data_IF_108393053751
#
_entry.id   IF_108393053751
#
_cell.length_a   1.000
_cell.length_b   1.000
_cell.length_c   1.000
_cell.angle_alpha   90.00
_cell.angle_beta   90.00
_cell.angle_gamma   90.00
#
_symmetry.space_group_name_H-M   'P 1'
#
loop_
_entity.id
_entity.type
_entity.pdbx_description
1 polymer ?
#
# COMPACT_ATOMS: atom_id res chain seq x y z
N UNK A 1 0.15 19.89 36.80
CA UNK A 1 1.10 21.37 36.44
C UNK A 1 0.42 21.72 34.96
N UNK A 2 -0.18 22.97 34.32
CA UNK A 2 -0.24 23.42 33.88
C UNK A 2 0.72 23.29 32.89
N UNK A 3 0.73 22.24 31.99
CA UNK A 3 2.07 22.87 30.29
C UNK A 3 1.92 24.08 30.18
N UNK A 4 3.25 25.06 30.86
CA UNK A 4 3.06 26.24 29.81
C UNK A 4 3.66 26.53 28.61
N UNK A 5 2.14 26.73 27.57
CA UNK A 5 2.09 26.31 26.23
C UNK A 5 2.46 27.41 25.71
N UNK A 6 3.57 28.22 24.51
CA UNK A 6 3.44 28.91 24.18
C UNK A 6 2.18 29.89 22.84
N UNK A 7 1.83 29.03 22.71
CA UNK A 7 0.42 29.28 22.01
C UNK A 7 -0.54 28.99 22.33
N UNK A 8 -1.98 29.83 21.56
CA UNK A 8 -3.32 29.57 22.11
C UNK A 8 -3.85 28.58 21.03
N UNK A 9 -3.72 28.86 19.82
CA UNK A 9 -4.28 27.95 18.95
C UNK A 9 -3.47 27.96 17.19
N UNK A 10 -3.12 26.61 17.30
CA UNK A 10 -2.22 26.13 16.32
C UNK A 10 -3.27 25.60 14.86
N UNK A 11 -3.13 26.07 13.63
CA UNK A 11 -3.63 25.15 12.43
C UNK A 11 -2.72 24.07 12.00
N UNK A 12 -3.48 23.44 11.66
CA UNK A 12 -2.99 22.04 10.84
C UNK A 12 -3.33 21.85 9.98
N UNK A 13 -2.60 21.63 8.54
CA UNK A 13 -3.52 21.53 7.48
C UNK A 13 -2.43 20.20 6.98
N UNK A 14 -3.60 19.09 6.21
CA UNK A 14 -2.83 17.89 5.53
C UNK A 14 -3.78 17.10 4.74
N UNK A 15 -3.49 15.96 3.91
CA UNK A 15 -4.51 14.91 3.39
C UNK A 15 -4.19 13.69 4.44
N UNK A 16 -3.57 13.68 5.17
CA UNK A 16 -3.62 12.56 6.38
C UNK A 16 -4.28 11.27 5.82
N UNK A 17 -3.27 10.94 4.28
CA UNK A 17 -3.58 9.74 3.67
C UNK A 17 -2.84 8.55 4.80
N UNK A 18 -3.41 7.74 4.55
CA UNK A 18 -2.70 6.55 5.27
C UNK A 18 -2.32 6.78 6.71
N UNK A 19 -3.09 7.48 7.64
CA UNK A 19 -2.92 7.94 8.74
C UNK A 19 -1.82 7.18 9.69
N UNK A 20 -0.34 7.82 9.68
CA UNK A 20 0.96 7.23 9.93
C UNK A 20 1.83 7.89 11.07
N UNK A 21 2.71 7.45 11.80
CA UNK A 21 3.77 8.02 13.04
C UNK A 21 4.10 9.08 12.60
N UNK A 22 4.17 9.61 11.54
CA UNK A 22 4.73 10.96 10.99
C UNK A 22 3.47 11.51 10.87
N UNK A 23 2.44 11.83 10.76
CA UNK A 23 0.91 12.70 11.12
C UNK A 23 0.98 12.82 12.36
N UNK A 24 1.09 11.78 13.17
CA UNK A 24 0.80 11.52 14.26
C UNK A 24 2.47 12.84 15.18
N UNK A 25 3.36 12.69 14.84
CA UNK A 25 4.27 13.60 15.40
C UNK A 25 4.08 14.67 14.83
N UNK A 26 3.77 15.00 13.82
CA UNK A 26 3.23 15.99 13.41
C UNK A 26 1.86 17.03 14.19
N UNK A 27 0.70 16.60 14.72
CA UNK A 27 0.15 17.08 15.35
C UNK A 27 0.80 16.59 17.02
N UNK A 28 1.09 16.14 17.30
CA UNK A 28 1.83 15.84 18.89
C UNK A 28 2.78 17.35 18.91
N UNK A 29 3.57 17.75 17.92
CA UNK A 29 4.42 18.90 18.21
C UNK A 29 3.67 20.05 18.35
N UNK A 30 2.38 20.28 17.63
CA UNK A 30 1.32 21.20 17.57
C UNK A 30 0.65 20.96 19.30
N UNK A 31 0.56 19.85 19.77
CA UNK A 31 -0.33 19.89 21.05
C UNK A 31 0.44 20.39 22.12
N UNK A 32 1.96 20.07 21.57
CA UNK A 32 2.84 20.24 22.95
C UNK A 32 2.53 21.60 23.35
N UNK A 33 2.79 22.21 22.15
CA UNK A 33 3.08 24.18 21.88
C UNK A 33 1.88 24.93 22.39
N UNK A 34 0.87 24.19 22.10
CA UNK A 34 -0.38 25.43 21.91
C UNK A 34 -1.32 24.49 22.82
N UNK A 35 -2.55 25.70 23.35
CA UNK A 35 -2.89 25.00 24.13
C UNK A 35 -4.60 24.47 23.19
N UNK A 36 -4.64 25.03 21.59
CA UNK A 36 -5.82 24.09 21.13
C UNK A 36 -5.18 23.73 19.54
N UNK A 37 -5.92 22.95 18.78
CA UNK A 37 -5.75 22.73 17.57
C UNK A 37 -7.15 22.92 16.97
N UNK A 38 -6.42 23.24 15.22
CA UNK A 38 -7.31 23.23 14.65
C UNK A 38 -6.91 22.28 12.68
N UNK A 39 -7.39 20.97 12.78
CA UNK A 39 -6.45 20.01 12.09
C UNK A 39 -7.28 19.96 11.00
N UNK A 40 -7.10 20.20 9.47
CA UNK A 40 -8.01 20.33 8.46
C UNK A 40 -7.06 19.60 7.54
N UNK A 41 -8.54 18.76 7.24
CA UNK A 41 -8.27 17.68 6.56
C UNK A 41 -8.51 18.35 4.98
N UNK A 42 -7.75 17.63 3.41
CA UNK A 42 -8.07 17.96 2.16
C UNK A 42 -9.19 17.15 1.60
N UNK A 43 -10.11 17.95 0.77
CA UNK A 43 -11.25 17.09 0.76
C UNK A 43 -10.89 16.09 -0.34
N UNK A 44 -11.51 15.03 -1.54
CA UNK A 44 -11.39 13.78 -2.00
C UNK A 44 -11.04 14.97 -3.62
N UNK A 45 -11.22 15.92 -4.27
CA UNK A 45 -10.44 16.53 -4.96
C UNK A 45 -9.96 17.00 -5.03
N UNK A 46 -9.20 17.56 -3.91
CA UNK A 46 -8.05 17.87 -3.76
C UNK A 46 -6.76 16.98 -3.46
N UNK A 47 -7.41 15.87 -2.92
CA UNK A 47 -6.47 14.93 -2.39
C UNK A 47 -6.55 13.52 -4.14
N UNK A 48 -7.08 13.36 -4.41
CA UNK A 48 -7.24 12.86 -5.96
C UNK A 48 -6.08 13.56 -6.90
N UNK A 49 -6.64 14.66 -6.97
CA UNK A 49 -5.36 15.91 -8.03
C UNK A 49 -4.23 15.57 -7.55
N UNK A 50 -3.94 14.70 -6.50
CA UNK A 50 -2.32 14.71 -5.84
C UNK A 50 -2.23 13.33 -6.55
N UNK A 51 -2.80 12.34 -6.20
CA UNK A 51 -2.50 10.80 -6.23
C UNK A 51 -4.32 10.22 -6.00
N UNK A 52 -4.60 9.28 -7.24
CA UNK A 52 -5.64 8.48 -7.15
C UNK A 52 -5.89 7.33 -6.29
N UNK A 53 -5.29 7.19 -5.91
CA UNK A 53 -4.64 6.41 -4.65
C UNK A 53 -5.19 6.58 -3.36
N UNK A 54 -5.39 7.78 -3.04
CA UNK A 54 -5.31 8.50 -1.31
C UNK A 54 -6.82 7.85 -1.05
N UNK A 55 -7.12 7.59 0.07
CA UNK A 55 -8.33 7.07 0.89
C UNK A 55 -9.57 7.79 0.71
N UNK A 56 -10.26 7.95 0.72
CA UNK A 56 -11.72 8.55 0.87
C UNK A 56 -11.56 9.53 2.23
N UNK A 57 -12.25 10.76 2.24
CA UNK A 57 -12.34 11.57 2.96
C UNK A 57 -12.68 11.42 4.47
N UNK A 58 -14.00 10.15 4.26
CA UNK A 58 -14.63 9.76 5.87
C UNK A 58 -13.46 8.74 6.47
N UNK A 59 -12.72 7.88 5.69
CA UNK A 59 -11.52 7.23 5.92
C UNK A 59 -10.39 7.97 6.48
N UNK A 60 -10.07 8.85 6.04
CA UNK A 60 -8.89 9.80 6.64
C UNK A 60 -9.68 10.35 7.73
N UNK A 61 -10.54 10.98 7.85
CA UNK A 61 -11.06 11.75 9.16
C UNK A 61 -11.48 10.71 9.75
N UNK A 62 -12.19 9.33 10.19
CA UNK A 62 -12.01 8.61 10.80
C UNK A 62 -10.76 8.01 11.74
N UNK A 63 -10.23 7.46 10.81
CA UNK A 63 -8.56 7.19 11.36
C UNK A 63 -8.04 8.10 12.18
N UNK A 64 -8.10 9.83 12.04
CA UNK A 64 -7.63 11.17 12.87
C UNK A 64 -8.72 10.57 13.59
N UNK A 65 -9.77 10.88 13.90
CA UNK A 65 -10.55 11.14 14.60
C UNK A 65 -10.73 10.06 16.05
N UNK A 66 -10.23 9.19 15.28
CA UNK A 66 -10.22 7.77 16.46
C UNK A 66 -8.36 8.16 17.39
N UNK A 67 -7.45 8.53 16.23
CA UNK A 67 -6.56 8.78 17.31
C UNK A 67 -6.39 10.24 18.01
N UNK A 68 -7.20 11.38 17.13
CA UNK A 68 -7.41 12.05 18.25
C UNK A 68 -7.85 12.12 19.64
N UNK A 69 -9.12 11.32 19.66
CA UNK A 69 -10.14 10.95 20.65
C UNK A 69 -9.03 10.87 21.89
N UNK A 70 -8.03 9.73 21.61
CA UNK A 70 -7.27 8.98 23.34
C UNK A 70 -5.71 9.97 22.94
N UNK A 71 -5.52 10.96 21.73
CA UNK A 71 -4.38 11.44 22.40
C UNK A 71 -4.43 12.95 22.63
N UNK A 72 -5.53 13.65 22.55
CA UNK A 72 -5.85 15.47 22.35
C UNK A 72 -6.90 16.09 23.67
N UNK A 73 -7.31 15.44 24.30
CA UNK A 73 -8.29 15.59 25.76
C UNK A 73 -9.09 16.76 25.11
N UNK A 74 -9.48 16.65 24.52
CA UNK A 74 -11.21 17.63 23.58
C UNK A 74 -10.47 18.69 23.52
N UNK A 75 -8.97 18.96 22.95
CA UNK A 75 -8.50 20.24 23.03
C UNK A 75 -8.03 20.28 20.82
N UNK A 76 -8.86 19.41 20.31
CA UNK A 76 -9.33 20.16 18.83
C UNK A 76 -10.61 20.17 18.54
N UNK A 77 -9.90 20.98 17.16
CA UNK A 77 -11.43 20.29 16.24
C UNK A 77 -10.82 20.06 14.66
N UNK A 78 -11.79 19.23 13.92
CA UNK A 78 -11.41 18.77 12.49
C UNK A 78 -12.22 19.39 11.86
N UNK A 79 -11.58 20.01 10.43
CA UNK A 79 -12.40 20.97 9.50
C UNK A 79 -12.20 19.93 8.48
N UNK A 80 -12.84 20.34 7.44
CA UNK A 80 -12.71 19.68 6.09
C UNK A 80 -11.91 21.06 5.17
N UNK A 81 -11.18 20.95 4.53
CA UNK A 81 -10.28 21.94 3.67
C UNK A 81 -10.55 21.82 1.64
N UNK A 82 -11.09 22.54 1.68
CA UNK A 82 -11.95 22.61 0.40
C UNK A 82 -10.82 23.85 -0.42
N UNK A 83 -9.96 24.01 0.02
CA UNK A 83 -9.05 24.92 -0.61
C UNK A 83 -7.60 25.36 -0.48
N UNK A 84 -6.67 25.65 -1.25
CA UNK A 84 -4.94 25.69 -0.91
C UNK A 84 -4.81 26.20 0.47
N UNK A 85 -4.87 27.04 0.54
CA UNK A 85 -4.93 27.73 2.05
C UNK A 85 -5.79 27.91 3.24
N UNK A 86 -7.09 27.17 3.17
CA UNK A 86 -7.75 27.12 4.04
C UNK A 86 -8.56 28.26 4.62
N UNK A 87 -8.41 28.64 5.96
CA UNK A 87 -8.40 29.96 7.28
C UNK A 87 -7.46 30.38 7.11
N UNK A 88 -6.30 29.65 7.64
CA UNK A 88 -5.38 30.21 7.64
C UNK A 88 -4.55 31.41 7.25
N UNK A 89 -5.34 32.50 5.76
CA UNK A 89 -5.06 33.60 5.57
C UNK A 89 -5.79 34.43 6.10
N UNK A 90 -7.19 34.19 6.74
CA UNK A 90 -8.14 35.09 7.64
C UNK A 90 -8.49 34.75 8.84
N UNK A 91 -7.55 33.44 9.21
CA UNK A 91 -8.19 33.16 10.46
C UNK A 91 -7.40 34.13 11.50
N UNK A 92 -8.76 34.92 12.61
CA UNK A 92 -8.31 35.28 13.64
C UNK A 92 -7.67 35.60 14.98
N UNK A 93 -8.04 34.27 15.23
CA UNK A 93 -7.84 34.02 16.57
C UNK A 93 -6.50 32.58 16.34
N UNK A 94 -5.90 32.43 15.24
CA UNK A 94 -4.68 31.35 15.45
C UNK A 94 -3.52 32.31 15.72
N UNK A 95 -2.67 31.80 15.78
CA UNK A 95 -1.37 32.48 16.44
C UNK A 95 -0.31 31.68 15.98
N UNK A 96 -0.23 30.59 15.79
CA UNK A 96 0.53 29.37 14.97
C UNK A 96 -0.05 28.54 14.00
N UNK A 97 0.54 28.39 13.43
CA UNK A 97 0.75 26.93 12.23
C UNK A 97 1.95 25.81 12.15
N UNK A 98 1.67 24.33 12.33
CA UNK A 98 2.46 23.46 12.22
C UNK A 98 3.07 23.36 10.83
N UNK A 99 4.23 23.09 10.37
CA UNK A 99 4.63 22.84 9.01
C UNK A 99 5.83 20.98 9.37
N UNK A 100 5.41 20.56 8.49
CA UNK A 100 7.04 19.75 7.86
C UNK A 100 7.91 20.72 7.32
N UNK A 101 9.09 20.32 7.03
CA UNK A 101 10.28 20.69 5.90
C UNK A 101 9.53 20.76 4.67
N UNK A 102 8.66 20.23 3.88
CA UNK A 102 8.36 20.43 2.68
C UNK A 102 7.09 21.10 2.45
N UNK A 103 6.70 21.59 3.68
CA UNK A 103 5.39 22.80 4.00
C UNK A 103 5.81 23.82 4.87
N UNK A 104 6.54 24.08 4.97
CA UNK A 104 7.43 25.59 5.75
C UNK A 104 6.98 26.62 4.16
N UNK A 105 7.78 26.31 3.17
CA UNK A 105 7.25 27.33 1.68
C UNK A 105 6.20 27.82 1.67
N UNK A 106 5.12 26.79 1.97
CA UNK A 106 3.59 27.00 1.86
C UNK A 106 2.77 28.20 3.02
N UNK A 107 4.04 27.86 4.08
CA UNK A 107 3.17 28.97 5.55
C UNK A 107 3.93 29.73 5.49
N UNK A 108 4.78 30.15 4.93
CA UNK A 108 5.38 31.18 4.46
C UNK A 108 4.12 32.72 3.10
N UNK A 109 4.17 31.66 1.98
CA UNK A 109 2.85 32.47 1.55
C UNK A 109 1.59 32.33 1.64
N UNK A 110 0.93 31.83 3.33
CA UNK A 110 -0.19 32.30 3.98
C UNK A 110 0.23 33.34 4.76
N UNK A 111 1.10 33.37 5.30
CA UNK A 111 1.70 34.24 6.19
C UNK A 111 2.28 36.07 5.41
N UNK A 112 2.33 36.10 3.94
CA UNK A 112 2.54 37.00 3.12
C UNK A 112 0.76 37.34 2.39
N UNK A 113 -0.08 36.62 2.58
CA UNK A 113 -1.27 37.00 1.96
C UNK A 113 -2.05 37.12 3.81
N UNK A 114 -1.59 36.77 5.03
CA UNK A 114 -2.24 37.74 6.16
C UNK A 114 -1.56 39.06 5.92
N UNK A 115 -0.23 38.82 6.08
CA UNK A 115 -0.33 40.57 6.13
C UNK A 115 -1.21 41.20 5.09
N UNK A 116 -1.36 40.77 3.77
CA UNK A 116 -2.52 41.66 2.87
C UNK A 116 -3.77 41.69 3.60
N UNK A 117 -4.38 41.01 4.07
CA UNK A 117 -5.12 40.93 5.03
C UNK A 117 -5.41 41.72 6.41
N UNK A 118 -4.41 42.16 6.60
CA UNK A 118 -4.23 43.18 7.84
C UNK A 118 -3.76 42.11 9.32
N UNK A 119 -3.84 40.80 9.10
CA UNK A 119 -3.41 39.80 10.15
C UNK A 119 -1.94 39.71 10.40
N UNK A 120 -1.71 39.58 11.50
CA UNK A 120 -0.18 39.21 12.30
C UNK A 120 0.26 38.01 11.54
N UNK A 121 1.46 37.98 11.16
CA UNK A 121 1.85 36.44 10.63
C UNK A 121 1.77 35.30 11.66
N UNK A 122 1.16 33.89 11.57
CA UNK A 122 1.26 33.01 12.62
C UNK A 122 3.10 32.42 12.67
N UNK A 123 2.84 31.83 13.64
CA UNK A 123 4.48 31.33 14.15
C UNK A 123 4.44 29.91 13.35
N UNK A 124 5.62 29.74 12.84
CA UNK A 124 5.62 29.07 11.95
C UNK A 124 6.21 27.68 12.86
N UNK A 125 5.81 26.56 13.63
CA UNK A 125 6.05 25.47 14.14
C UNK A 125 6.72 24.54 13.13
N UNK A 126 7.99 24.12 13.34
CA UNK A 126 8.69 23.51 12.69
C UNK A 126 8.25 21.87 13.31
N UNK A 127 7.85 20.60 12.54
CA UNK A 127 7.70 19.68 13.16
C UNK A 127 8.61 18.51 12.56
N UNK A 128 10.15 17.73 13.08
CA UNK A 128 10.96 16.77 12.91
C UNK A 128 9.88 16.15 12.07
N UNK A 129 11.04 15.09 11.05
CA UNK A 129 10.27 14.09 10.41
C UNK A 129 10.49 12.41 10.95
N UNK A 130 9.94 11.16 10.72
CA UNK A 130 10.33 10.47 10.84
C UNK A 130 10.93 9.88 9.67
N UNK A 131 12.33 8.99 9.86
CA UNK A 131 12.68 8.18 8.89
C UNK A 131 12.11 6.87 9.25
N UNK A 132 11.87 5.81 7.85
CA UNK A 132 11.43 4.45 8.13
C UNK A 132 13.12 3.83 8.13
N UNK A 133 12.75 2.71 8.47
CA UNK A 133 13.72 1.34 8.36
C UNK A 133 14.61 1.57 7.37
N UNK A 134 14.14 1.57 5.77
CA UNK A 134 14.54 2.34 5.08
C UNK A 134 15.50 2.95 4.46
N UNK A 135 15.58 3.89 5.53
CA UNK A 135 16.76 5.40 5.54
C UNK A 135 15.53 6.70 4.71
N UNK A 136 14.32 6.23 4.38
CA UNK A 136 13.48 7.44 4.03
C UNK A 136 12.74 7.88 4.64
N UNK A 137 11.78 9.17 4.23
CA UNK A 137 10.75 9.83 5.02
C UNK A 137 9.72 8.94 5.07
N UNK A 138 9.10 8.81 6.26
CA UNK A 138 8.43 7.54 6.84
C UNK A 138 6.55 8.73 6.13
N UNK A 139 6.26 7.98 5.17
CA UNK A 139 5.13 9.38 4.10
C UNK A 139 4.41 7.92 3.01
N UNK A 140 2.84 8.53 3.31
CA UNK A 140 1.71 7.96 2.87
C UNK A 140 2.34 7.40 1.48
N UNK A 141 2.69 7.54 0.57
CA UNK A 141 3.47 8.00 -0.59
C UNK A 141 4.11 6.19 -0.66
N UNK A 142 5.05 6.08 0.67
CA UNK A 142 5.57 4.68 0.37
C UNK A 142 5.14 3.79 1.28
N UNK A 143 4.25 4.42 2.08
CA UNK A 143 2.76 3.29 2.74
C UNK A 143 1.96 2.49 1.09
N UNK A 144 1.54 3.80 0.61
CA UNK A 144 0.53 2.93 -0.86
C UNK A 144 1.28 2.28 -1.26
N UNK A 145 3.15 2.46 -1.80
CA UNK A 145 3.81 1.69 -2.39
C UNK A 145 4.54 0.46 -1.79
N UNK A 146 3.94 -0.04 -1.09
CA UNK A 146 3.99 -1.47 -0.17
C UNK A 146 5.22 -1.28 -0.03
N UNK A 147 5.93 -0.61 0.48
CA UNK A 147 7.89 -0.54 1.02
C UNK A 147 7.63 -0.57 2.81
N UNK A 148 6.48 0.04 3.11
CA UNK A 148 6.38 0.25 4.63
C UNK A 148 5.23 0.22 5.20
N UNK A 149 4.86 -0.24 6.09
CA UNK A 149 3.46 -0.26 6.95
C UNK A 149 3.29 1.46 7.58
N UNK A 150 2.66 1.63 8.57
CA UNK A 150 2.45 3.19 9.15
C UNK A 150 3.32 3.34 10.34
N UNK A 151 3.93 2.72 10.50
CA UNK A 151 5.25 2.89 11.54
C UNK A 151 6.44 3.09 11.50
N UNK A 152 6.53 2.92 9.50
CA UNK A 152 7.60 2.79 9.23
C UNK A 152 8.65 1.59 8.96
N UNK A 153 7.79 0.31 9.26
CA UNK A 153 8.62 -0.79 9.19
C UNK A 153 8.69 -1.71 7.82
N UNK A 154 9.83 -2.31 7.30
CA UNK A 154 9.39 -3.10 5.80
C UNK A 154 8.55 -4.12 5.99
N UNK A 155 7.53 -3.75 4.71
CA UNK A 155 6.78 -5.14 4.60
C UNK A 155 7.86 -6.50 4.37
N UNK A 156 8.47 -6.63 3.44
CA UNK A 156 9.64 -7.29 3.28
C UNK A 156 11.36 -6.69 4.04
N UNK A 157 11.62 -7.38 5.65
CA UNK A 157 12.70 -7.20 6.53
C UNK A 157 14.27 -7.47 5.49
N UNK A 158 15.11 -5.95 5.66
CA UNK A 158 16.30 -6.18 5.15
C UNK A 158 17.09 -6.93 5.58
N UNK A 159 16.90 -8.01 6.32
CA UNK A 159 17.34 -9.43 6.59
C UNK A 159 16.91 -10.55 6.09
N UNK A 160 15.83 -10.50 5.21
CA UNK A 160 15.44 -11.36 4.16
C UNK A 160 16.30 -11.15 2.66
N UNK A 161 16.80 -10.08 2.50
CA UNK A 161 17.59 -9.53 1.22
C UNK A 161 18.93 -10.50 1.02
N UNK A 162 18.92 -11.23 0.24
CA UNK A 162 19.43 -12.46 -0.50
C UNK A 162 19.70 -13.49 0.43
N UNK A 163 18.65 -13.85 0.86
CA UNK A 163 18.30 -15.24 2.12
C UNK A 163 17.22 -15.77 0.91
N UNK A 164 17.75 -17.67 0.92
CA UNK A 164 16.42 -18.21 0.81
C UNK A 164 15.69 -18.46 2.04
N UNK A 165 14.42 -18.14 2.05
CA UNK A 165 13.37 -18.30 3.11
C UNK A 165 12.70 -19.82 2.85
N UNK A 166 12.91 -20.75 4.15
CA UNK A 166 12.14 -21.92 3.36
C UNK A 166 10.72 -22.47 4.61
N UNK A 167 9.88 -22.16 3.59
CA UNK A 167 8.57 -22.58 4.16
C UNK A 167 8.24 -24.19 5.28
N UNK A 168 7.99 -23.76 6.74
CA UNK A 168 7.82 -25.02 7.61
C UNK A 168 6.29 -25.83 7.26
N UNK A 169 6.72 -26.84 7.17
CA UNK A 169 5.63 -28.02 7.18
C UNK A 169 4.21 -27.36 7.92
N UNK A 170 4.69 -27.12 8.84
CA UNK A 170 3.45 -26.81 10.36
C UNK A 170 2.67 -25.41 9.30
N UNK A 171 2.79 -24.87 7.83
CA UNK A 171 2.42 -23.55 7.16
C UNK A 171 1.23 -24.31 6.15
N UNK A 172 1.35 -25.69 6.09
CA UNK A 172 1.15 -26.50 4.94
C UNK A 172 -0.83 -26.25 4.78
N UNK A 173 -1.21 -25.92 6.10
CA UNK A 173 -2.84 -25.71 6.34
C UNK A 173 -2.82 -24.13 6.08
N UNK A 174 -2.44 -23.62 6.62
CA UNK A 174 -2.57 -21.75 6.22
C UNK A 174 -2.56 -21.54 4.56
N UNK A 175 -1.56 -22.18 3.68
CA UNK A 175 -1.46 -21.99 2.29
C UNK A 175 -2.55 -22.70 1.54
N UNK A 176 -2.56 -23.82 2.44
CA UNK A 176 -4.38 -24.44 1.46
C UNK A 176 -5.80 -23.84 1.51
N UNK A 177 -5.55 -22.72 2.78
CA UNK A 177 -6.63 -21.86 2.88
C UNK A 177 -6.68 -20.65 2.15
N UNK A 178 -7.71 -19.66 1.43
CA UNK A 178 -7.86 -18.85 0.48
C UNK A 178 -7.49 -17.47 1.32
N UNK A 179 -6.25 -17.13 0.52
CA UNK A 179 -6.08 -15.66 1.24
C UNK A 179 -6.43 -15.08 0.55
N UNK A 180 -7.34 -14.83 0.57
CA UNK A 180 -8.36 -13.60 -0.63
C UNK A 180 -10.03 -14.22 -0.87
N UNK A 181 -10.73 -13.44 -1.74
CA UNK A 181 -12.08 -13.85 -2.08
C UNK A 181 -12.12 -15.51 -3.13
N UNK A 182 -12.89 -16.45 -2.05
CA UNK A 182 -12.66 -17.50 -3.47
C UNK A 182 -13.76 -17.14 -4.27
N UNK A 183 -13.70 -17.47 -5.80
CA UNK A 183 -14.69 -17.53 -6.92
C UNK A 183 -14.63 -19.09 -7.05
N UNK A 184 -15.92 -19.39 -7.19
CA UNK A 184 -15.44 -21.12 -6.93
C UNK A 184 -16.51 -21.41 -8.52
N UNK A 185 -15.37 -22.61 -9.34
CA UNK A 185 -16.06 -22.55 -10.18
C UNK A 185 -15.55 -24.47 -10.24
N UNK A 186 -15.91 -24.88 -11.36
CA UNK A 186 -15.50 -26.63 -11.90
C UNK A 186 -14.05 -26.37 -12.15
N UNK A 187 -13.34 -27.82 -11.72
CA UNK A 187 -11.65 -28.16 -12.17
C UNK A 187 -11.69 -27.76 -13.82
N UNK A 188 -12.51 -28.48 -14.74
CA UNK A 188 -12.57 -28.42 -16.27
C UNK A 188 -13.17 -27.23 -16.86
N UNK A 189 -13.56 -26.62 -16.18
CA UNK A 189 -13.94 -25.12 -16.29
C UNK A 189 -13.38 -24.23 -15.35
N UNK A 190 -12.41 -23.42 -15.64
CA UNK A 190 -11.91 -22.21 -14.85
C UNK A 190 -12.49 -20.45 -15.46
N UNK A 191 -12.78 -20.49 -16.57
CA UNK A 191 -13.17 -19.89 -17.21
C UNK A 191 -15.07 -19.49 -15.90
N UNK A 192 -15.59 -19.99 -15.35
CA UNK A 192 -16.85 -19.98 -14.93
C UNK A 192 -16.38 -19.03 -13.68
N UNK A 193 -15.11 -19.63 -12.70
CA UNK A 193 -14.75 -18.93 -11.97
C UNK A 193 -13.74 -17.49 -11.99
N UNK A 194 -13.37 -17.18 -13.29
CA UNK A 194 -12.37 -16.08 -13.79
C UNK A 194 -13.50 -15.09 -13.98
N UNK A 195 -14.90 -15.77 -15.04
CA UNK A 195 -16.06 -15.03 -15.09
C UNK A 195 -16.24 -13.78 -14.23
N UNK A 196 -16.95 -14.93 -12.99
CA UNK A 196 -17.31 -14.24 -11.88
C UNK A 196 -16.69 -13.15 -11.25
N UNK A 197 -15.14 -13.51 -10.97
CA UNK A 197 -14.16 -12.75 -10.43
C UNK A 197 -14.16 -11.27 -10.92
N UNK A 198 -13.79 -11.46 -12.55
CA UNK A 198 -13.76 -10.24 -13.58
C UNK A 198 -15.23 -9.44 -13.32
N UNK A 199 -16.23 -9.99 -12.91
CA UNK A 199 -17.22 -9.22 -12.32
C UNK A 199 -17.47 -8.26 -10.83
N UNK A 200 -16.83 -9.04 -9.72
CA UNK A 200 -16.16 -8.55 -8.59
C UNK A 200 -15.30 -7.47 -8.87
N UNK A 201 -14.40 -7.38 -9.89
CA UNK A 201 -12.93 -6.41 -9.91
C UNK A 201 -13.74 -5.05 -9.50
N UNK A 202 -12.65 -4.31 -8.51
CA UNK A 202 -13.35 -2.99 -8.73
C UNK A 202 -12.76 -1.84 -9.57
N UNK A 203 -14.09 -1.14 -10.09
CA UNK A 203 -13.53 -0.25 -10.92
C UNK A 203 -12.34 0.72 -11.01
N UNK A 204 -11.93 1.07 -10.35
CA UNK A 204 -10.18 1.55 -9.80
C UNK A 204 -9.60 0.60 -9.18
N UNK A 205 -8.34 -0.36 -9.59
CA UNK A 205 -7.48 -0.89 -9.17
C UNK A 205 -5.92 -0.80 -9.42
N UNK A 206 -4.82 -1.04 -8.83
CA UNK A 206 -3.74 -1.16 -9.27
C UNK A 206 -3.34 -2.35 -10.63
N UNK A 207 -2.31 -2.68 -10.53
CA UNK A 207 -1.52 -3.52 -11.75
C UNK A 207 -2.82 -5.00 -11.10
N UNK A 208 -3.02 -6.08 -12.46
CA UNK A 208 -3.87 -7.24 -12.44
C UNK A 208 -2.25 -8.05 -12.38
N UNK A 209 -2.05 -8.52 -11.08
CA UNK A 209 -0.77 -9.70 -11.21
C UNK A 209 -1.75 -10.58 -10.76
N UNK A 210 -1.61 -12.26 -12.21
CA UNK A 210 -1.79 -13.72 -12.18
C UNK A 210 -0.73 -14.70 -11.47
N UNK A 211 -1.48 -15.79 -11.36
CA UNK A 211 -0.36 -16.77 -10.86
C UNK A 211 -0.80 -18.10 -10.86
N UNK A 212 0.31 -19.13 -12.03
CA UNK A 212 -0.39 -20.48 -12.44
C UNK A 212 -0.74 -19.96 -14.22
N UNK A 213 -0.55 -21.18 -14.55
CA UNK A 213 -0.51 -21.55 -16.24
C UNK A 213 -1.83 -21.03 -16.55
N UNK A 214 -2.90 -22.01 -15.58
CA UNK A 214 -4.24 -21.95 -15.74
C UNK A 214 -4.78 -21.06 -15.70
N UNK A 215 -4.36 -20.19 -14.49
CA UNK A 215 -5.42 -18.59 -14.26
C UNK A 215 -4.69 -17.84 -15.50
N UNK A 216 -3.36 -17.63 -15.55
CA UNK A 216 -3.01 -16.64 -16.96
C UNK A 216 -3.43 -17.11 -18.13
N UNK A 217 -3.51 -18.05 -18.67
CA UNK A 217 -4.30 -18.71 -19.75
C UNK A 217 -5.82 -18.27 -19.97
N UNK A 218 -6.56 -18.70 -18.86
CA UNK A 218 -7.64 -18.33 -18.75
C UNK A 218 -8.13 -16.88 -18.89
N UNK A 219 -7.41 -16.42 -18.65
CA UNK A 219 -7.30 -14.52 -18.21
C UNK A 219 -7.51 -14.47 -19.83
N UNK A 220 -6.55 -14.75 -20.57
CA UNK A 220 -5.42 -14.20 -21.43
C UNK A 220 -6.86 -14.43 -22.59
N UNK A 221 -7.53 -15.57 -22.70
CA UNK A 221 -8.58 -16.69 -23.33
C UNK A 221 -9.97 -15.44 -23.40
N UNK A 222 -10.17 -15.14 -22.04
CA UNK A 222 -11.14 -13.97 -22.02
C UNK A 222 -11.28 -12.66 -22.78
N UNK A 223 -9.58 -12.30 -23.30
CA UNK A 223 -8.75 -10.90 -23.83
C UNK A 223 -8.62 -10.09 -22.28
N UNK A 224 -8.27 -10.95 -21.37
CA UNK A 224 -7.59 -9.80 -20.36
C UNK A 224 -5.83 -10.48 -19.85
N UNK A 225 -5.32 -9.81 -20.55
CA UNK A 225 -3.50 -9.68 -20.01
C UNK A 225 -3.21 -9.19 -18.90
N UNK A 226 -3.16 -10.08 -18.11
CA UNK A 226 -2.32 -9.71 -16.71
C UNK A 226 -1.40 -8.44 -17.07
N UNK A 227 -0.82 -7.52 -15.93
CA UNK A 227 0.40 -6.82 -15.98
C UNK A 227 1.70 -7.52 -15.94
N UNK A 228 1.22 -8.52 -14.36
CA UNK A 228 2.53 -9.39 -14.51
C UNK A 228 1.75 -10.86 -14.29
N UNK A 229 2.59 -11.79 -14.84
CA UNK A 229 2.28 -13.13 -14.98
C UNK A 229 3.17 -14.50 -14.12
N UNK A 230 2.86 -15.04 -13.39
CA UNK A 230 4.17 -15.71 -12.74
C UNK A 230 3.42 -17.21 -13.23
N UNK A 231 4.67 -17.96 -14.38
CA UNK A 231 3.90 -19.66 -14.57
C UNK A 231 4.98 -20.46 -14.65
N UNK A 232 4.89 -21.71 -13.96
CA UNK A 232 6.07 -22.48 -14.11
C UNK A 232 6.08 -23.35 -15.10
N UNK A 233 5.46 -23.41 -16.07
CA UNK A 233 5.24 -24.05 -17.52
C UNK A 233 5.00 -25.59 -17.48
N UNK A 234 4.64 -26.08 -15.83
CA UNK A 234 4.27 -27.59 -15.31
C UNK A 234 3.13 -27.60 -14.28
N UNK A 235 2.68 -28.05 -15.48
CA UNK A 235 1.33 -28.53 -14.50
C UNK A 235 1.50 -30.38 -14.55
N UNK A 236 2.60 -30.46 -13.79
CA UNK A 236 3.42 -31.79 -13.32
C UNK A 236 3.86 -33.15 -13.81
N UNK A 237 4.82 -33.17 -14.48
CA UNK A 237 5.12 -34.51 -14.45
C UNK A 237 5.08 -35.24 -16.08
N UNK A 238 4.09 -34.43 -16.82
CA UNK A 238 4.07 -34.31 -18.33
C UNK A 238 4.19 -33.03 -18.62
N UNK A 239 4.37 -32.95 -19.97
CA UNK A 239 4.59 -31.65 -20.54
C UNK A 239 3.31 -31.36 -21.03
N UNK A 240 2.25 -29.54 -20.50
CA UNK A 240 0.95 -29.09 -20.18
C UNK A 240 1.04 -29.47 -21.51
N UNK A 241 -0.87 -29.32 -21.69
CA UNK A 241 -1.85 -29.90 -22.94
C UNK A 241 -1.25 -28.37 -23.53
N UNK A 242 -1.18 -28.13 -24.64
CA UNK A 242 -0.89 -27.46 -25.93
C UNK A 242 -1.98 -26.58 -25.57
N UNK A 243 -3.32 -26.23 -25.36
CA UNK A 243 -4.47 -25.85 -24.87
C UNK A 243 -3.91 -24.90 -23.29
N UNK A 244 -3.34 -25.25 -22.48
CA UNK A 244 -3.18 -24.27 -21.51
C UNK A 244 -1.54 -23.32 -21.65
N UNK A 245 -0.85 -24.00 -22.71
CA UNK A 245 0.17 -22.68 -23.12
C UNK A 245 -0.49 -21.39 -22.79
N UNK A 246 0.97 -20.97 -22.29
CA UNK A 246 0.55 -19.23 -21.96
C UNK A 246 1.54 -18.53 -23.30
N UNK A 247 0.78 -17.91 -24.19
CA UNK A 247 1.39 -17.49 -25.36
C UNK A 247 2.11 -16.17 -24.76
N UNK A 248 3.23 -16.39 -24.79
CA UNK A 248 4.68 -15.69 -24.01
C UNK A 248 4.82 -14.65 -24.98
N UNK A 249 4.75 -14.34 -26.33
CA UNK A 249 4.54 -13.24 -27.14
C UNK A 249 3.78 -12.76 -27.11
N UNK A 250 2.65 -12.57 -26.27
CA UNK A 250 1.98 -11.37 -25.94
C UNK A 250 2.22 -10.54 -25.16
N UNK A 251 3.20 -11.32 -24.24
CA UNK A 251 3.90 -10.27 -23.15
C UNK A 251 5.29 -9.38 -23.60
N UNK A 252 5.29 -8.12 -23.54
CA UNK A 252 6.44 -7.26 -23.67
C UNK A 252 8.05 -7.75 -23.14
N UNK A 253 7.71 -8.31 -22.12
CA UNK A 253 9.17 -8.68 -21.05
C UNK A 253 8.92 -9.66 -20.53
N UNK A 254 10.17 -10.42 -20.42
CA UNK A 254 9.63 -11.58 -20.02
C UNK A 254 11.30 -11.86 -18.95
N UNK A 255 11.44 -12.97 -17.79
CA UNK A 255 12.54 -13.17 -16.91
C UNK A 255 11.96 -14.47 -17.08
N UNK A 256 13.27 -15.69 -16.69
CA UNK A 256 12.90 -17.14 -16.33
C UNK A 256 14.10 -16.78 -15.19
N UNK A 257 13.58 -17.50 -13.72
CA UNK A 257 14.29 -18.09 -12.58
C UNK A 257 14.17 -19.28 -11.79
N UNK A 258 14.87 -19.44 -11.24
CA UNK A 258 14.51 -20.98 -10.45
C UNK A 258 14.42 -20.72 -8.87
N UNK A 259 12.97 -21.22 -8.93
CA UNK A 259 12.36 -21.39 -7.42
C UNK A 259 12.17 -22.69 -6.93
N UNK A 260 12.66 -23.11 -6.09
CA UNK A 260 12.21 -24.30 -5.96
C UNK A 260 11.16 -25.09 -4.88
N UNK A 261 10.98 -26.24 -4.96
CA UNK A 261 9.68 -26.67 -4.01
C UNK A 261 9.44 -25.90 -2.48
N UNK A 262 8.55 -25.52 -1.60
CA UNK A 262 8.79 -24.86 -0.89
C UNK A 262 9.53 -23.97 -0.23
N UNK A 263 10.19 -23.24 -1.21
CA UNK A 263 11.15 -21.87 -0.97
C UNK A 263 10.63 -20.60 -1.46
N UNK A 264 11.40 -19.60 -1.14
CA UNK A 264 10.96 -18.18 -1.38
C UNK A 264 12.72 -17.98 -1.73
N UNK A 265 12.93 -17.77 -3.12
CA UNK A 265 14.35 -17.43 -3.36
C UNK A 265 14.51 -16.04 -3.59
N UNK A 266 15.59 -15.55 -3.43
CA UNK A 266 15.98 -14.12 -3.95
C UNK A 266 16.20 -14.19 -5.40
N UNK A 267 15.99 -15.22 -5.63
CA UNK A 267 15.59 -14.67 -7.73
C UNK A 267 14.03 -14.31 -7.94
N UNK A 268 13.50 -15.03 -7.08
CA UNK A 268 12.26 -14.79 -6.87
C UNK A 268 11.74 -13.18 -6.33
N UNK A 269 12.34 -13.11 -5.30
CA UNK A 269 11.78 -11.62 -4.92
C UNK A 269 12.81 -10.21 -5.81
N UNK A 270 13.66 -10.54 -6.32
CA UNK A 270 14.12 -9.95 -7.66
C UNK A 270 13.36 -9.12 -8.34
N UNK A 271 12.72 -10.29 -8.58
CA UNK A 271 11.90 -10.66 -10.26
C UNK A 271 10.62 -10.17 -9.79
N UNK A 272 9.89 -10.18 -8.62
CA UNK A 272 9.09 -9.58 -8.64
C UNK A 272 9.04 -7.96 -7.99
N UNK A 273 10.26 -7.50 -7.14
CA UNK A 273 10.83 -5.98 -7.24
C UNK A 273 10.58 -5.14 -8.88
N UNK A 274 11.04 -6.26 -9.80
CA UNK A 274 11.34 -5.87 -11.47
C UNK A 274 10.67 -5.63 -12.01
N UNK A 275 9.83 -6.71 -11.54
CA UNK A 275 7.77 -6.59 -12.69
C UNK A 275 7.35 -5.29 -12.24
N UNK A 276 7.37 -4.93 -10.97
CA UNK A 276 6.52 -4.41 -10.30
C UNK A 276 7.04 -2.64 -11.02
N UNK A 277 8.06 -2.73 -11.51
CA UNK A 277 8.97 -1.26 -11.59
C UNK A 277 8.27 -1.47 -13.30
N UNK A 278 7.84 -1.90 -14.20
CA UNK A 278 7.93 -1.82 -15.68
C UNK A 278 6.38 -1.54 -16.14
N UNK A 279 6.38 -0.85 -16.68
CA UNK A 279 5.43 -0.47 -17.33
C UNK A 279 4.74 -1.17 -18.66
N UNK A 280 5.35 -2.19 -18.41
CA UNK A 280 4.49 -2.77 -19.89
C UNK A 280 4.32 -4.21 -19.04
N UNK A 281 3.35 -5.09 -19.91
CA UNK A 281 3.18 -6.80 -19.30
C UNK A 281 4.72 -7.42 -19.61
N UNK A 282 4.64 -8.31 -18.02
CA UNK A 282 5.80 -9.09 -17.65
C UNK A 282 5.24 -10.43 -17.94
N UNK A 283 6.08 -11.55 -18.04
CA UNK A 283 6.07 -12.77 -18.01
C UNK A 283 6.85 -13.29 -16.87
N UNK A 284 7.12 -14.16 -15.44
CA UNK A 284 7.86 -14.82 -15.33
C UNK A 284 7.94 -15.84 -15.50
N UNK A 285 8.74 -16.64 -15.96
CA UNK A 285 8.53 -18.07 -15.98
C UNK A 285 9.59 -18.62 -15.21
N UNK A 286 8.61 -19.66 -13.82
CA UNK A 286 9.33 -20.43 -12.66
C UNK A 286 9.95 -21.73 -13.15
N UNK A 287 10.87 -21.97 -12.88
CA UNK A 287 11.80 -23.26 -12.95
C UNK A 287 11.66 -24.13 -11.37
N UNK A 288 10.70 -24.33 -11.17
CA UNK A 288 10.08 -24.97 -9.68
C UNK A 288 8.72 -24.49 -9.53
N UNK A 289 8.33 -24.25 -8.41
CA UNK A 289 7.05 -24.00 -7.73
C UNK A 289 6.63 -22.04 -7.71
N UNK A 290 5.68 -21.99 -8.49
CA UNK A 290 5.49 -20.50 -8.42
C UNK A 290 4.11 -20.57 -7.26
N UNK A 291 3.63 -21.37 -6.70
CA UNK A 291 2.29 -21.26 -5.56
C UNK A 291 3.36 -20.64 -4.70
N UNK A 292 4.30 -20.03 -4.23
CA UNK A 292 4.76 -18.98 -3.06
C UNK A 292 4.82 -17.63 -3.77
N UNK A 293 5.15 -17.60 -5.09
CA UNK A 293 5.16 -16.19 -5.38
C UNK A 293 4.24 -15.13 -4.86
N UNK A 294 3.18 -15.27 -4.63
CA UNK A 294 1.99 -14.63 -4.10
C UNK A 294 2.80 -14.17 -2.82
N UNK A 295 3.16 -14.62 -2.09
CA UNK A 295 3.56 -14.07 -1.02
C UNK A 295 4.77 -12.85 -0.75
N UNK A 296 5.54 -12.92 -1.88
CA UNK A 296 6.38 -11.62 -1.87
C UNK A 296 5.46 -10.62 -2.52
N UNK A 297 4.61 -10.99 -3.60
CA UNK A 297 3.98 -9.59 -4.46
C UNK A 297 2.80 -9.26 -3.26
N UNK A 298 2.00 -10.44 -2.42
CA UNK A 298 1.92 -10.02 -1.43
C UNK A 298 2.59 -8.66 -0.43
N UNK A 299 3.57 -9.03 -0.02
CA UNK A 299 4.61 -8.06 0.82
C UNK A 299 4.80 -6.62 -0.28
N UNK A 300 5.19 -7.33 -1.21
CA UNK A 300 5.80 -5.96 -2.00
C UNK A 300 4.94 -4.68 -2.84
N UNK A 301 4.18 -5.59 -3.68
CA UNK A 301 3.41 -4.68 -4.52
C UNK A 301 2.66 -3.50 -4.08
N UNK A 302 2.45 -2.12 -4.72
CA UNK A 302 1.40 -1.76 -4.56
C UNK A 302 -0.02 -1.68 -3.30
N UNK A 303 -0.38 -1.15 -2.46
CA UNK A 303 -1.62 -1.23 -2.65
C UNK A 303 -2.56 -1.15 -3.54
N UNK A 304 -3.66 -1.57 -3.49
CA UNK A 304 -4.13 -2.19 -4.34
C UNK A 304 -4.25 -1.99 -5.91
N UNK A 305 -3.37 -3.13 -6.31
CA UNK A 305 -2.70 -4.33 -6.74
C UNK A 305 -3.56 -5.34 -6.30
N UNK A 306 -4.17 -6.41 -7.82
CA UNK A 306 -4.88 -7.35 -7.55
C UNK A 306 -4.21 -8.42 -7.66
N UNK A 307 -4.27 -9.47 -6.76
CA UNK A 307 -3.81 -10.82 -6.80
C UNK A 307 -4.28 -12.17 -7.02
N UNK A 308 -4.04 -12.63 -8.35
CA UNK A 308 -5.13 -13.81 -8.97
C UNK A 308 -4.16 -14.80 -8.81
N UNK A 309 -5.27 -16.03 -8.59
CA UNK A 309 -4.06 -17.51 -8.20
C UNK A 309 -5.17 -18.74 -8.18
N UNK A 310 -5.01 -19.60 -8.89
CA UNK A 310 -5.46 -21.04 -8.78
C UNK A 310 -5.85 -21.61 -7.29
N UNK A 311 -6.89 -21.87 -6.99
CA UNK A 311 -6.68 -22.59 -5.81
C UNK A 311 -7.71 -24.19 -6.08
N UNK A 312 -6.72 -25.39 -6.17
CA UNK A 312 -7.10 -26.74 -6.57
C UNK A 312 -8.24 -27.19 -6.13
N UNK A 313 -9.30 -27.38 -7.02
CA UNK A 313 -10.72 -28.46 -6.90
C UNK A 313 -11.92 -27.42 -6.54
N UNK A 314 -11.37 -25.85 -6.21
CA UNK A 314 -12.37 -25.24 -5.82
C UNK A 314 -12.26 -24.11 -6.48
N UNK A 315 -11.48 -23.00 -7.51
CA UNK A 315 -11.32 -22.18 -8.31
C UNK A 315 -10.56 -21.31 -8.06
N UNK A 316 -10.68 -20.24 -8.33
CA UNK A 316 -9.75 -18.56 -8.28
C UNK A 316 -9.43 -17.60 -7.45
N UNK A 317 -8.86 -17.68 -6.40
CA UNK A 317 -8.88 -16.93 -5.27
C UNK A 317 -8.62 -15.08 -6.05
N UNK A 318 -9.22 -13.99 -5.31
CA UNK A 318 -8.44 -13.08 -5.88
C UNK A 318 -7.89 -12.09 -4.24
N UNK A 319 -7.31 -11.56 -4.21
CA UNK A 319 -6.46 -10.96 -2.92
C UNK A 319 -6.50 -9.54 -3.78
N UNK A 320 -6.72 -8.28 -3.54
CA UNK A 320 -6.67 -7.13 -3.55
C UNK A 320 -5.97 -6.48 -2.12
N UNK A 321 -4.60 -5.86 -2.75
CA UNK A 321 -3.83 -5.32 -1.75
C UNK A 321 -4.14 -4.20 -1.14
N UNK A 322 -4.74 -4.31 0.31
CA UNK A 322 -5.01 -3.34 1.51
C UNK A 322 -3.44 -3.63 2.86
N UNK A 323 -3.41 -2.85 3.67
CA UNK A 323 -3.11 -3.16 4.74
C UNK A 323 -3.14 -4.74 5.21
N UNK A 324 -4.33 -4.84 5.72
CA UNK A 324 -4.65 -6.30 6.29
C UNK A 324 -3.93 -7.66 5.49
N UNK A 325 -3.82 -7.42 3.89
CA UNK A 325 -3.33 -8.00 3.56
C UNK A 325 -1.48 -8.42 3.61
N UNK A 326 -1.28 -7.08 3.57
CA UNK A 326 0.49 -7.29 3.68
C UNK A 326 0.90 -7.30 5.07
N UNK A 327 0.02 -7.15 6.51
CA UNK A 327 0.17 -7.68 7.58
C UNK A 327 0.24 -8.92 7.91
N UNK A 328 -1.03 -9.83 7.47
CA UNK A 328 -1.11 -11.18 7.20
C UNK A 328 0.13 -11.73 6.26
N UNK A 329 0.30 -11.30 5.18
CA UNK A 329 1.80 -12.07 4.28
C UNK A 329 3.04 -11.83 5.22
N UNK A 330 3.23 -10.65 5.84
CA UNK A 330 4.58 -10.21 6.32
C UNK A 330 4.28 -11.17 7.86
N UNK A 331 2.97 -11.61 8.44
CA UNK A 331 3.24 -12.43 9.74
C UNK A 331 3.61 -13.79 9.23
N UNK A 332 2.93 -14.45 7.94
CA UNK A 332 3.16 -15.30 7.65
C UNK A 332 4.71 -15.84 7.47
N UNK A 333 5.28 -14.59 6.62
CA UNK A 333 6.77 -14.84 6.22
C UNK A 333 7.46 -14.78 7.52
N UNK A 334 7.35 -13.98 8.99
CA UNK A 334 8.25 -14.54 9.81
C UNK A 334 8.42 -15.96 10.33
N UNK A 335 7.44 -16.98 9.95
CA UNK A 335 7.73 -17.94 10.05
C UNK A 335 8.27 -18.59 9.34
N UNK A 336 9.31 -18.18 7.82
CA UNK A 336 9.74 -18.69 7.31
C UNK A 336 10.99 -18.68 7.77
N UNK A 337 12.19 -19.88 7.67
CA UNK A 337 13.00 -20.66 8.01
C UNK A 337 14.38 -20.02 6.63
N UNK A 338 14.79 -18.87 7.49
CA UNK A 338 15.82 -17.59 6.63
C UNK A 338 17.43 -18.81 6.74
N UNK A 339 17.89 -19.65 5.42
CA UNK A 339 19.21 -19.94 5.04
C UNK A 339 20.00 -18.93 4.62
N UNK A 340 21.27 -19.03 5.58
CA UNK A 340 22.28 -18.13 4.98
C UNK A 340 23.61 -18.71 4.14
#
# INVERSE_FOLDING_TARGET
MEANRSFRRCLIGGTFDRFHAGHQLLIQTALRQADFIEVHVTNDEMAQSKDHWIQPLDDRMDALLSWLGDAALHRYEVHVLNDVHGPAPSHRTADSIVATIETIPRCHQINERRYENGLPPLSILEAPHLNDELGGILSSSRIRRGLIDQDGHPWIPPSYEGKILRMPEVLDDEFKTPMGELFEGPEDAPEVALSAMLEALPQNHGALIAVGDVTVKGLMDMGILPDVAFIDGQTKREALDVSLQVQSEQFALSRSLVNPPSQLTPALLDSVRWSLEQDEPVLIEVDGEEDLAPMFVLAAAPLGTIVVYGQPRQGVVMRILDLEAKHRARNLLVHFEAEG
#
